data_IF_473532645264
#
_entry.id   IF_473532645264
#
_cell.length_a   1.000
_cell.length_b   1.000
_cell.length_c   1.000
_cell.angle_alpha   90.00
_cell.angle_beta   90.00
_cell.angle_gamma   90.00
#
_symmetry.space_group_name_H-M   'P 1'
#
loop_
_entity.id
_entity.type
_entity.pdbx_description
1 polymer ?
#
# COMPACT_ATOMS: atom_id res chain seq x y z
N UNK A 1 -3.46 -23.05 13.53
CA UNK A 1 -3.46 -23.10 12.26
C UNK A 1 -4.18 -22.27 11.35
N UNK A 2 -5.14 -21.41 11.66
CA UNK A 2 -6.22 -21.02 10.79
C UNK A 2 -5.66 -18.89 10.58
N UNK A 3 -5.13 -19.04 12.07
CA UNK A 3 -4.61 -17.01 11.51
C UNK A 3 -3.98 -16.73 9.96
N UNK A 4 -3.22 -18.01 9.79
CA UNK A 4 -1.91 -17.51 8.55
C UNK A 4 -2.57 -17.96 7.39
N UNK A 5 -3.10 -18.73 7.19
CA UNK A 5 -4.11 -19.39 5.89
C UNK A 5 -4.85 -18.25 5.07
N UNK A 6 -5.58 -17.47 6.73
CA UNK A 6 -6.26 -16.45 6.04
C UNK A 6 -5.99 -14.95 5.25
N UNK A 7 -4.83 -15.01 5.82
CA UNK A 7 -4.27 -13.44 5.77
C UNK A 7 -3.49 -13.69 4.04
N UNK A 8 -2.96 -14.63 4.22
CA UNK A 8 -1.93 -15.19 2.49
C UNK A 8 -3.34 -15.37 1.24
N UNK A 9 -4.42 -16.13 1.74
CA UNK A 9 -5.38 -16.17 0.70
C UNK A 9 -5.92 -14.64 0.18
N UNK A 10 -5.98 -13.56 1.69
CA UNK A 10 -6.42 -12.40 1.21
C UNK A 10 -5.60 -11.28 0.20
N UNK A 11 -4.19 -11.82 0.23
CA UNK A 11 -3.30 -11.39 -0.27
C UNK A 11 -3.11 -11.97 -1.37
N UNK A 12 -3.35 -13.15 -1.66
CA UNK A 12 -3.42 -13.62 -3.37
C UNK A 12 -4.66 -13.07 -4.12
N UNK A 13 -5.92 -12.85 -3.59
CA UNK A 13 -6.81 -12.27 -4.41
C UNK A 13 -6.92 -10.75 -4.22
N UNK A 14 -6.49 -9.99 -3.40
CA UNK A 14 -5.87 -8.62 -3.41
C UNK A 14 -4.81 -8.24 -4.26
N UNK A 15 -3.88 -9.21 -4.79
CA UNK A 15 -2.44 -9.15 -5.76
C UNK A 15 -3.59 -9.54 -7.29
N UNK A 16 -4.18 -10.62 -7.29
CA UNK A 16 -5.73 -10.35 -8.51
C UNK A 16 -6.34 -9.23 -8.78
N UNK A 17 -6.72 -8.61 -8.11
CA UNK A 17 -7.35 -7.35 -7.76
C UNK A 17 -6.67 -6.06 -8.51
N UNK A 18 -5.34 -6.10 -8.20
CA UNK A 18 -4.53 -4.78 -8.68
C UNK A 18 -3.79 -5.50 -10.39
N UNK A 19 -3.05 -7.12 -10.01
CA UNK A 19 -3.38 -7.15 -11.45
C UNK A 19 -4.50 -6.25 -12.52
N UNK A 20 -5.11 -6.55 -12.14
CA UNK A 20 -6.79 -5.99 -13.01
C UNK A 20 -6.42 -4.67 -13.18
N UNK A 21 -5.86 -4.03 -12.20
CA UNK A 21 -5.76 -2.49 -12.35
C UNK A 21 -4.41 -2.50 -13.01
N UNK A 22 -4.08 -3.40 -13.56
CA UNK A 22 -2.79 -3.45 -14.47
C UNK A 22 -1.60 -3.01 -13.59
N UNK A 23 -1.76 -3.37 -12.41
CA UNK A 23 0.28 -3.64 -11.62
C UNK A 23 0.67 -4.67 -12.12
N UNK A 24 1.74 -4.00 -12.74
CA UNK A 24 2.85 -5.18 -13.15
C UNK A 24 3.86 -5.15 -11.87
N UNK A 25 4.97 -6.24 -12.44
CA UNK A 25 6.50 -6.36 -11.65
C UNK A 25 6.56 -4.86 -12.00
N UNK A 26 7.52 -4.30 -10.87
CA UNK A 26 8.30 -2.77 -10.98
C UNK A 26 7.41 -2.09 -10.73
N UNK A 27 6.14 -1.48 -10.98
CA UNK A 27 4.87 -1.02 -10.60
C UNK A 27 5.21 -0.52 -8.97
N UNK A 28 4.55 0.47 -9.16
CA UNK A 28 4.52 0.95 -7.64
C UNK A 28 3.13 0.94 -6.91
N UNK A 29 2.95 0.48 -5.98
CA UNK A 29 1.90 1.03 -5.54
C UNK A 29 2.35 1.13 -4.19
N UNK A 30 0.92 2.95 -3.79
CA UNK A 30 1.51 3.23 -2.54
C UNK A 30 0.10 2.85 -1.45
N UNK A 31 0.47 3.03 -0.53
CA UNK A 31 -0.45 3.15 0.60
C UNK A 31 -0.61 4.39 1.68
N UNK A 32 -2.37 4.86 1.92
CA UNK A 32 -2.56 6.09 3.14
C UNK A 32 -3.29 5.20 3.93
N UNK A 33 -2.82 4.98 4.55
CA UNK A 33 -3.63 3.89 5.73
C UNK A 33 -2.48 3.69 7.26
N UNK A 34 -3.17 3.76 8.15
CA UNK A 34 -2.40 3.53 9.81
C UNK A 34 -2.19 1.96 9.72
N UNK A 35 -1.41 1.68 10.69
CA UNK A 35 -0.84 -0.01 11.14
C UNK A 35 -2.01 -0.71 11.79
N UNK A 36 -2.66 -1.09 10.79
CA UNK A 36 -3.67 -2.21 10.41
C UNK A 36 -3.35 -3.29 9.96
N UNK A 37 -4.08 -4.79 9.83
CA UNK A 37 -3.87 -5.96 9.61
C UNK A 37 -4.21 -5.78 7.80
N UNK A 38 -5.07 -4.95 7.44
CA UNK A 38 -5.07 -4.82 6.01
C UNK A 38 -3.92 -4.25 5.09
N UNK A 39 -3.09 -3.47 6.06
CA UNK A 39 -1.72 -2.71 5.33
C UNK A 39 -0.58 -3.83 5.54
N UNK A 40 -0.62 -4.96 5.99
CA UNK A 40 -0.05 -6.28 6.17
C UNK A 40 -0.19 -7.10 4.50
N UNK A 41 -1.47 -7.02 4.66
CA UNK A 41 -2.13 -8.29 3.60
C UNK A 41 -1.66 -7.20 2.46
N UNK A 42 -1.88 -5.52 2.00
CA UNK A 42 -1.48 -5.30 0.75
C UNK A 42 -0.29 -5.08 0.76
N UNK A 43 0.90 -5.32 1.58
CA UNK A 43 1.96 -5.37 1.05
C UNK A 43 2.58 -6.73 0.53
N UNK A 44 2.03 -7.82 0.96
CA UNK A 44 2.30 -9.14 0.66
C UNK A 44 1.88 -9.28 -0.49
N UNK A 45 0.77 -8.62 -0.98
CA UNK A 45 -0.26 -8.61 -2.43
C UNK A 45 0.87 -7.90 -3.51
N UNK A 46 1.43 -6.48 -2.88
CA UNK A 46 2.24 -5.86 -3.67
C UNK A 46 3.83 -6.48 -4.18
N UNK A 47 4.16 -7.22 -3.13
CA UNK A 47 5.62 -7.84 -2.73
C UNK A 47 5.04 -9.61 -3.59
N UNK A 48 4.32 -10.02 -3.86
CA UNK A 48 3.88 -11.50 -4.83
C UNK A 48 3.65 -10.74 -6.00
N UNK A 49 3.38 -9.70 -6.32
CA UNK A 49 3.62 -9.35 -7.54
C UNK A 49 4.71 -8.62 -8.34
N UNK A 50 5.72 -8.76 -7.45
CA UNK A 50 7.20 -8.13 -7.97
C UNK A 50 7.01 -6.52 -8.41
N UNK A 51 6.03 -5.99 -7.54
CA UNK A 51 6.09 -4.99 -7.12
C UNK A 51 6.29 -3.53 -5.83
N UNK A 52 6.37 -2.84 -6.25
CA UNK A 52 7.39 -1.99 -4.93
C UNK A 52 6.14 -1.01 -4.09
N UNK A 53 6.61 -1.77 -2.96
CA UNK A 53 5.24 -0.74 -1.64
C UNK A 53 5.71 0.42 -1.25
N UNK A 54 5.26 1.26 -0.87
CA UNK A 54 5.55 2.72 0.06
C UNK A 54 4.22 2.65 0.84
N UNK A 55 4.26 3.31 2.05
CA UNK A 55 2.96 3.33 2.60
C UNK A 55 3.52 4.88 3.46
N UNK A 56 2.33 5.52 3.73
CA UNK A 56 2.02 7.00 4.21
C UNK A 56 1.00 6.70 5.52
N UNK A 57 1.60 7.07 6.31
CA UNK A 57 0.16 7.42 7.74
C UNK A 57 -0.95 8.22 7.17
N UNK A 58 -2.09 7.99 8.06
CA UNK A 58 -3.17 9.27 7.78
C UNK A 58 -3.73 10.37 8.25
N UNK A 59 -2.26 10.19 9.61
CA UNK A 59 -2.30 11.77 10.35
C UNK A 59 -1.35 12.85 8.95
N UNK A 60 -0.96 12.34 8.15
CA UNK A 60 0.07 13.49 7.38
C UNK A 60 -1.29 13.68 6.42
N UNK A 61 -1.00 15.40 6.53
CA UNK A 61 -1.99 16.01 5.18
C UNK A 61 -1.62 15.33 3.80
N UNK A 62 -2.30 15.75 3.17
CA UNK A 62 -1.90 15.69 1.14
C UNK A 62 -0.97 15.91 1.36
N UNK A 63 -0.37 17.52 0.83
CA UNK A 63 0.95 17.81 0.67
C UNK A 63 2.21 16.65 1.12
N UNK A 64 1.94 16.48 2.08
CA UNK A 64 3.26 15.63 2.86
C UNK A 64 3.33 14.40 2.02
N UNK A 65 2.05 13.90 1.83
CA UNK A 65 2.04 12.74 1.19
C UNK A 65 2.40 13.03 -0.14
N UNK A 66 1.59 13.83 -1.08
CA UNK A 66 2.26 13.71 -2.35
C UNK A 66 3.23 14.54 -2.76
N UNK A 67 4.48 14.95 -1.57
CA UNK A 67 6.14 15.41 -1.36
C UNK A 67 6.61 13.93 -1.57
N UNK A 68 6.14 12.64 -1.16
CA UNK A 68 6.33 11.79 -1.48
C UNK A 68 6.36 10.84 -2.58
N UNK A 69 5.03 10.94 -2.80
CA UNK A 69 4.30 9.74 -3.66
C UNK A 69 4.70 9.94 -5.32
N UNK A 70 4.68 11.70 -5.05
CA UNK A 70 5.16 11.86 -6.92
C UNK A 70 6.38 11.68 -7.29
N UNK A 71 7.46 11.24 -6.38
CA UNK A 71 8.49 10.99 -6.41
C UNK A 71 8.99 9.54 -7.21
N UNK A 72 7.58 8.99 -6.96
CA UNK A 72 7.64 7.39 -7.13
C UNK A 72 6.82 6.99 -8.51
N UNK A 73 6.08 8.17 -8.73
CA UNK A 73 4.86 7.98 -9.70
C UNK A 73 4.16 6.51 -9.91
N UNK A 74 3.18 6.87 -8.64
CA UNK A 74 2.40 4.62 -8.34
C UNK A 74 1.47 5.00 -9.43
N UNK A 75 1.07 3.28 -9.81
CA UNK A 75 0.13 3.15 -10.22
C UNK A 75 -1.39 2.91 -9.48
N UNK A 76 -1.17 2.30 -8.23
CA UNK A 76 -2.27 2.38 -7.42
C UNK A 76 -1.91 2.72 -5.82
N UNK A 77 -3.18 3.14 -5.62
CA UNK A 77 -3.43 3.96 -4.05
C UNK A 77 -4.05 3.01 -3.55
N UNK A 78 -3.92 2.95 -2.17
CA UNK A 78 -4.64 1.69 -1.57
C UNK A 78 -5.09 2.93 -0.33
N UNK A 79 -6.18 3.23 -0.57
CA UNK A 79 -6.34 4.30 1.09
C UNK A 79 -7.92 3.94 1.96
N UNK A 80 -7.60 4.39 3.37
CA UNK A 80 -8.55 4.38 4.02
C UNK A 80 -9.47 5.90 4.07
N UNK A 81 -10.84 5.64 4.22
CA UNK A 81 -11.66 6.53 4.83
C UNK A 81 -11.42 7.87 5.59
N UNK A 82 -10.77 6.90 6.46
CA UNK A 82 -10.25 7.98 8.09
C UNK A 82 -9.41 6.59 8.98
N UNK A 83 -9.22 7.05 10.42
CA UNK A 83 -8.87 6.44 11.28
C UNK A 83 -9.69 6.78 12.81
N UNK A 84 -9.64 5.86 13.44
CA UNK A 84 -9.94 6.13 15.41
C UNK A 84 -8.86 6.66 15.62
N UNK A 85 -8.38 7.65 16.54
CA UNK A 85 -7.24 7.88 17.41
C UNK A 85 -8.00 8.61 18.62
N UNK A 86 -7.62 8.26 19.52
CA UNK A 86 -7.85 9.21 20.98
C UNK A 86 -9.31 9.28 21.21
N UNK A 87 -10.30 8.58 21.30
CA UNK A 87 -11.65 8.09 21.14
C UNK A 87 -12.19 9.37 20.30
N UNK A 88 -11.98 9.38 19.05
CA UNK A 88 -12.12 10.13 17.79
C UNK A 88 -12.10 9.77 16.82
N UNK A 89 -12.69 9.99 15.98
CA UNK A 89 -12.82 9.41 14.20
C UNK A 89 -12.06 10.59 13.61
N UNK A 90 -11.22 10.86 12.56
CA UNK A 90 -10.93 11.53 11.79
C UNK A 90 -10.83 11.20 9.92
N UNK A 91 -11.79 11.67 9.37
CA UNK A 91 -12.42 11.61 8.03
C UNK A 91 -10.77 12.12 7.31
N UNK A 92 -10.92 11.42 5.80
CA UNK A 92 -9.15 11.58 5.47
C UNK A 92 -9.80 11.68 3.74
N UNK A 93 -11.81 11.41 2.89
CA UNK A 93 -11.40 11.54 1.87
C UNK A 93 -11.33 12.76 1.40
N UNK A 94 -11.65 14.20 1.80
CA UNK A 94 -11.20 15.14 1.15
C UNK A 94 -9.19 14.73 0.86
N UNK A 95 -8.83 14.31 1.79
CA UNK A 95 -6.99 14.49 1.34
C UNK A 95 -7.15 13.07 0.47
N UNK A 96 -7.54 11.94 0.58
CA UNK A 96 -7.98 10.83 -0.47
C UNK A 96 -8.09 11.53 -1.85
N UNK A 97 -9.25 12.55 -2.28
CA UNK A 97 -9.48 13.18 -3.23
C UNK A 97 -8.48 13.90 -3.63
N UNK A 98 -7.44 14.45 -3.51
CA UNK A 98 -6.53 15.82 -3.05
C UNK A 98 -5.23 14.81 -3.89
N UNK A 99 -4.90 13.47 -3.08
CA UNK A 99 -4.13 12.47 -3.76
C UNK A 99 -4.54 12.05 -4.99
N UNK A 100 -5.54 11.88 -5.24
CA UNK A 100 -6.72 11.47 -6.91
C UNK A 100 -5.90 12.34 -8.00
N UNK A 101 -5.94 13.21 -7.43
CA UNK A 101 -5.81 14.62 -8.75
C UNK A 101 -4.57 14.62 -8.37
N UNK A 102 -4.05 14.86 -7.32
CA UNK A 102 -2.00 15.13 -7.31
C UNK A 102 -1.25 13.55 -8.12
N UNK A 103 -1.94 12.58 -8.09
CA UNK A 103 -0.95 11.90 -8.38
C UNK A 103 -1.54 11.20 -10.57
N UNK A 104 -1.33 11.95 -11.07
CA UNK A 104 -2.06 11.65 -12.19
C UNK A 104 -1.47 10.39 -13.11
N UNK A 105 -0.35 9.64 -12.42
CA UNK A 105 0.03 8.24 -13.15
C UNK A 105 -1.02 7.06 -12.33
N UNK A 106 -2.13 7.15 -11.34
CA UNK A 106 -2.82 5.98 -10.96
C UNK A 106 -4.27 6.18 -11.66
N UNK A 107 -3.90 4.59 -11.95
CA UNK A 107 -4.90 4.11 -12.93
C UNK A 107 -6.14 3.20 -12.04
N UNK A 108 -6.06 3.29 -10.69
CA UNK A 108 -7.13 2.80 -9.55
C UNK A 108 -6.58 3.43 -8.24
N UNK A 109 -7.61 3.16 -7.87
CA UNK A 109 -8.04 3.33 -5.49
C UNK A 109 -8.43 1.90 -5.35
N UNK A 110 -7.93 1.43 -4.29
CA UNK A 110 -8.68 0.74 -3.52
C UNK A 110 -8.88 0.89 -2.58
N UNK A 111 -10.80 1.09 -2.30
CA UNK A 111 -11.15 1.69 -0.88
C UNK A 111 -10.90 1.15 0.54
N UNK A 112 -10.46 1.53 1.62
CA UNK A 112 -10.53 0.45 2.80
C UNK A 112 -11.84 1.54 3.80
N UNK A 113 -13.04 1.06 4.16
CA UNK A 113 -14.02 1.44 4.78
C UNK A 113 -13.05 1.26 6.16
N UNK A 114 -13.08 2.25 7.26
CA UNK A 114 -12.41 2.45 8.19
C UNK A 114 -13.36 2.87 9.56
N UNK A 115 -14.18 3.91 8.94
CA UNK A 115 -14.71 5.03 10.12
C UNK A 115 -16.11 5.12 9.58
N UNK A 116 -16.85 4.57 8.44
CA UNK A 116 -18.35 4.89 8.10
C UNK A 116 -18.58 5.96 7.95
N UNK A 117 -19.54 6.46 7.01
CA UNK A 117 -19.79 7.39 6.81
C UNK A 117 -19.11 8.22 5.78
N UNK A 118 -18.61 8.78 4.93
CA UNK A 118 -17.60 9.03 4.22
C UNK A 118 -16.79 7.69 3.37
N UNK A 119 -17.67 7.99 2.53
CA UNK A 119 -17.30 6.84 1.05
C UNK A 119 -16.09 7.34 0.53
N UNK A 120 -15.71 7.00 -0.03
CA UNK A 120 -13.72 7.16 -0.90
C UNK A 120 -13.85 6.35 -2.17
N UNK A 121 -15.35 5.42 -2.12
CA UNK A 121 -15.03 4.25 -3.27
C UNK A 121 -15.80 5.07 -4.29
N UNK A 122 -16.16 6.51 -4.55
CA UNK A 122 -16.89 7.12 -5.66
C UNK A 122 -15.67 7.99 -5.86
N UNK A 123 -15.02 8.25 -5.30
CA UNK A 123 -13.20 9.03 -5.36
C UNK A 123 -12.91 9.03 -7.25
N UNK A 124 -13.00 10.01 -7.96
CA UNK A 124 -12.71 10.06 -9.15
C UNK A 124 -11.63 11.07 -9.71
N UNK A 125 -10.34 11.42 -10.49
CA UNK A 125 -9.65 12.33 -10.81
C UNK A 125 -10.21 13.52 -11.67
N UNK A 126 -10.29 14.40 -11.31
CA UNK A 126 -10.79 15.72 -12.05
C UNK A 126 -10.64 15.85 -13.26
N UNK A 127 -9.81 15.35 -14.33
CA UNK A 127 -8.95 14.99 -15.69
C UNK A 127 -9.57 13.86 -16.01
N UNK A 128 -10.62 13.38 -15.43
CA UNK A 128 -11.18 12.36 -16.16
C UNK A 128 -10.47 11.13 -17.04
N UNK A 129 -9.26 11.16 -16.66
CA UNK A 129 -8.62 9.60 -17.19
C UNK A 129 -9.05 8.47 -16.72
N UNK A 130 -8.65 6.95 -17.60
CA UNK A 130 -8.81 6.10 -17.03
C UNK A 130 -8.76 5.61 -15.56
N UNK A 131 -9.67 4.99 -14.79
CA UNK A 131 -9.59 4.72 -13.13
C UNK A 131 -10.45 4.17 -12.84
N UNK A 132 -9.69 3.50 -12.30
CA UNK A 132 -10.84 2.38 -11.50
C UNK A 132 -11.00 2.39 -9.84
N UNK A 133 -12.26 2.31 -8.96
CA UNK A 133 -12.18 1.87 -8.26
C UNK A 133 -12.65 0.95 -7.39
N UNK A 134 -11.82 0.26 -6.68
CA UNK A 134 -12.51 -0.84 -6.13
C UNK A 134 -12.57 -1.07 -4.71
N UNK A 135 -13.55 -2.16 -4.30
CA UNK A 135 -13.80 -1.79 -2.56
C UNK A 135 -12.77 -2.55 -2.12
N UNK A 136 -12.25 -2.65 -1.08
CA UNK A 136 -11.55 -3.63 -0.32
C UNK A 136 -11.87 -5.24 -0.19
N UNK A 137 -13.06 -5.02 0.12
CA UNK A 137 -14.28 -6.77 0.86
C UNK A 137 -13.82 -7.27 -0.56
N UNK A 138 -14.47 -6.34 -1.87
CA UNK A 138 -14.77 -6.89 -3.06
C UNK A 138 -13.06 -7.83 -3.33
N UNK A 139 -12.21 -6.17 -3.42
CA UNK A 139 -11.00 -7.14 -3.40
C UNK A 139 -10.06 -8.38 -3.17
N UNK A 140 -10.66 -8.83 -1.85
CA UNK A 140 -10.36 -9.61 -1.02
C UNK A 140 -11.42 -11.17 -1.02
N UNK A 141 -12.46 -10.84 -1.97
CA UNK A 141 -13.15 -11.80 -1.74
C UNK A 141 -12.91 -12.97 -2.41
N UNK A 142 -12.15 -13.11 -3.51
CA UNK A 142 -11.86 -13.91 -4.27
C UNK A 142 -10.87 -15.38 -3.98
N UNK A 143 -11.13 -16.71 -4.31
CA UNK A 143 -10.28 -17.67 -4.05
C UNK A 143 -9.45 -17.29 -5.28
N UNK A 144 -8.27 -16.25 -5.20
CA UNK A 144 -7.36 -16.75 -6.04
C UNK A 144 -6.25 -17.04 -5.66
N UNK A 145 -5.42 -18.05 -6.37
CA UNK A 145 -4.20 -18.75 -6.94
C UNK A 145 -3.24 -18.45 -7.58
N UNK A 146 -2.00 -17.34 -7.11
CA UNK A 146 -1.33 -17.22 -8.64
C UNK A 146 -0.16 -17.37 -7.34
N UNK A 147 0.82 -17.83 -8.49
CA UNK A 147 2.32 -17.84 -7.88
C UNK A 147 2.87 -16.80 -7.81
N UNK A 148 3.50 -16.35 -6.82
CA UNK A 148 4.42 -15.11 -6.74
C UNK A 148 5.80 -15.11 -7.36
N UNK A 149 5.34 -13.65 -8.42
CA UNK A 149 7.08 -13.31 -9.28
C UNK A 149 8.05 -13.72 -8.89
N UNK A 150 8.67 -14.54 -9.19
CA UNK A 150 10.34 -14.73 -8.79
C UNK A 150 11.33 -13.41 -9.13
N UNK A 151 11.66 -12.96 -7.88
CA UNK A 151 12.43 -11.70 -8.90
C UNK A 151 13.70 -11.78 -7.45
N UNK A 152 14.97 -11.13 -8.63
CA UNK A 152 16.28 -10.92 -8.56
C UNK A 152 16.53 -10.55 -6.70
N UNK A 153 17.42 -10.97 -6.12
CA UNK A 153 17.80 -10.16 -4.41
C UNK A 153 17.71 -8.66 -4.04
N UNK A 154 18.25 -8.14 -5.58
CA UNK A 154 18.26 -6.58 -5.44
C UNK A 154 17.14 -5.92 -6.20
N UNK A 155 15.99 -6.58 -6.06
CA UNK A 155 14.77 -6.22 -7.07
C UNK A 155 14.33 -5.46 -5.90
N UNK A 156 13.81 -4.14 -6.06
CA UNK A 156 13.09 -3.12 -4.96
C UNK A 156 11.92 -3.81 -4.57
N UNK A 157 11.62 -4.13 -2.91
CA UNK A 157 10.81 -4.24 -2.27
C UNK A 157 9.58 -2.66 -1.89
N UNK A 158 10.24 -2.13 -1.20
CA UNK A 158 9.50 -1.41 -0.69
C UNK A 158 10.89 0.61 -0.82
N UNK A 159 9.90 1.28 -0.67
CA UNK A 159 10.44 3.02 -0.14
C UNK A 159 9.94 3.41 0.99
N UNK A 160 10.62 3.77 1.23
CA UNK A 160 10.64 5.04 2.61
C UNK A 160 11.26 5.98 2.58
N UNK A 161 11.03 7.05 3.06
CA UNK A 161 11.68 8.61 3.09
C UNK A 161 11.93 8.93 4.23
N UNK A 162 13.69 9.39 4.34
CA UNK A 162 14.25 10.22 5.46
C UNK A 162 13.27 11.59 5.96
N UNK A 163 12.99 11.68 7.11
CA UNK A 163 12.78 13.35 7.22
C UNK A 163 13.86 14.12 7.31
N UNK A 164 13.95 14.78 6.04
CA UNK A 164 15.06 15.73 5.76
C UNK A 164 14.68 16.68 6.55
N UNK A 165 16.19 17.18 6.88
CA UNK A 165 16.02 18.79 7.68
C UNK A 165 16.14 19.60 7.00
N UNK A 166 16.29 19.65 5.76
CA UNK A 166 16.12 20.83 4.65
C UNK A 166 15.48 20.51 3.32
N UNK A 167 14.47 20.73 2.99
CA UNK A 167 13.99 20.03 1.55
C UNK A 167 13.05 18.76 1.91
N UNK A 168 12.82 18.65 0.82
CA UNK A 168 11.91 17.54 0.43
C UNK A 168 12.14 16.40 0.96
N UNK A 169 11.45 15.44 1.30
CA UNK A 169 11.61 13.58 2.04
C UNK A 169 11.97 13.00 0.57
N UNK A 170 13.46 12.45 1.32
CA UNK A 170 14.19 11.66 -0.21
C UNK A 170 13.93 9.96 -0.12
N UNK A 171 13.67 9.73 -1.08
CA UNK A 171 13.03 8.31 -1.69
C UNK A 171 14.16 7.29 -0.84
N UNK A 172 14.29 6.36 -0.44
CA UNK A 172 15.41 4.84 -0.18
C UNK A 172 14.30 3.98 -0.48
N UNK A 173 15.49 3.49 -1.41
CA UNK A 173 14.38 1.80 -1.89
C UNK A 173 15.75 0.87 -1.18
N UNK A 174 15.06 0.04 -0.78
CA UNK A 174 15.00 -1.01 -0.40
C UNK A 174 14.69 -2.43 -1.13
N UNK A 175 15.90 -3.20 -1.05
CA UNK A 175 15.81 -4.75 -2.18
C UNK A 175 15.11 -5.83 -1.30
N UNK A 176 14.17 -7.12 -2.19
CA UNK A 176 13.86 -8.05 -1.13
C UNK A 176 15.07 -8.18 -0.70
N UNK A 177 15.79 -9.00 -1.35
CA UNK A 177 17.21 -9.84 -0.53
C UNK A 177 17.53 -9.37 1.00
N UNK A 178 17.92 -8.23 0.81
CA UNK A 178 18.54 -7.31 1.76
C UNK A 178 17.69 -7.35 3.10
N UNK A 179 16.16 -7.07 2.74
CA UNK A 179 15.31 -6.83 3.91
C UNK A 179 14.79 -8.01 4.81
N UNK A 180 14.95 -9.25 4.02
CA UNK A 180 15.16 -10.85 4.36
C UNK A 180 16.40 -11.23 5.56
N UNK A 181 17.49 -10.46 4.82
CA UNK A 181 18.83 -11.00 5.86
C UNK A 181 18.67 -10.31 7.24
N UNK A 182 18.29 -8.92 6.70
CA UNK A 182 18.52 -8.20 8.32
C UNK A 182 16.90 -8.58 9.27
N UNK A 183 16.06 -8.80 8.41
CA UNK A 183 14.97 -9.93 9.34
C UNK A 183 15.24 -10.93 10.12
N UNK A 184 15.89 -11.81 9.05
CA UNK A 184 16.41 -12.88 9.77
C UNK A 184 17.81 -12.82 10.71
N UNK A 185 18.40 -11.70 10.57
CA UNK A 185 19.38 -11.28 11.44
C UNK A 185 18.49 -11.32 12.82
N UNK A 186 17.36 -9.98 13.01
CA UNK A 186 16.89 -9.30 14.26
C UNK A 186 16.40 -10.52 14.69
N UNK A 187 15.08 -11.65 14.19
CA UNK A 187 14.59 -12.24 14.71
C UNK A 187 15.70 -13.64 15.30
N UNK A 188 16.61 -14.24 14.69
CA UNK A 188 17.64 -15.01 15.08
C UNK A 188 18.73 -14.58 16.03
N UNK A 189 19.17 -13.51 16.05
CA UNK A 189 20.42 -13.03 16.98
C UNK A 189 20.07 -12.34 18.12
N UNK A 190 19.25 -11.33 17.16
CA UNK A 190 18.48 -10.33 18.84
C UNK A 190 17.20 -10.44 19.25
N UNK A 191 16.43 -11.01 18.78
CA UNK A 191 15.45 -11.03 19.73
C UNK A 191 14.97 -12.78 20.25
N UNK A 192 15.91 -13.46 19.51
CA UNK A 192 15.85 -15.30 19.91
C UNK A 192 14.48 -15.65 19.71
N UNK A 193 13.98 -15.10 18.81
CA UNK A 193 12.53 -15.56 18.44
C UNK A 193 12.66 -16.94 17.33
N UNK A 194 13.03 -18.41 17.46
CA UNK A 194 12.64 -19.82 17.58
C UNK A 194 11.32 -19.83 16.58
N UNK A 195 11.11 -20.44 15.55
CA UNK A 195 9.84 -21.01 14.60
C UNK A 195 9.04 -21.77 15.75
#
# INVERSE_FOLDING_TARGET
>A
SGRGGGRRRRAMALGNALGGLGVERGDRVVAYLNNVPECIVAFHAVAALGATWSVCSPDLGAQGVLDRFQQIEPKVLIACDGYHYGGRDFARADVVAELVDGLPTLAGLVSLERIGGTAIAGVAPADARLFECVDWQAAIAGDAVFEAEPVAFDHPLWIVYSAGTTGKPKAIVHGHGGIVLEHLKQVGLQLNLNP
#
